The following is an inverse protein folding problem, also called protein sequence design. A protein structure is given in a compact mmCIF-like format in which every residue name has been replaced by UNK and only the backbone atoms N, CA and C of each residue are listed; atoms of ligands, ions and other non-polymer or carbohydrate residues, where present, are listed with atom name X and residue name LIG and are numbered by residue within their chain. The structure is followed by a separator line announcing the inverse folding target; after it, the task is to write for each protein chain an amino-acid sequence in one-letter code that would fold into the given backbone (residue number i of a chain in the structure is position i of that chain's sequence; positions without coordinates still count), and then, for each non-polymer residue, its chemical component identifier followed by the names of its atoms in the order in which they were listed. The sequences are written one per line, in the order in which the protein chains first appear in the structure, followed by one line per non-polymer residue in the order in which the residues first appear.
data_IF_999337199965
#
_entry.id   IF_999337199965
#
_cell.length_a   1.000
_cell.length_b   1.000
_cell.length_c   1.000
_cell.angle_alpha   90.00
_cell.angle_beta   90.00
_cell.angle_gamma   90.00
#
_symmetry.space_group_name_H-M   'P 1'
#
loop_
_entity.id
_entity.type
_entity.pdbx_description
1 polymer ?
#
# COMPACT_ATOMS: atom_id res chain seq x y z
N UNK A 1 63.53 -19.46 16.67
CA UNK A 1 63.21 -19.84 15.10
C UNK A 1 61.87 -18.56 14.72
N UNK A 2 62.40 -17.38 14.39
CA UNK A 2 61.34 -16.84 13.79
C UNK A 2 60.77 -16.85 12.24
N UNK A 3 59.74 -16.85 12.36
CA UNK A 3 58.91 -17.36 10.87
C UNK A 3 58.36 -16.03 10.23
N UNK A 4 59.37 -15.64 9.10
CA UNK A 4 58.71 -14.73 8.24
C UNK A 4 57.78 -14.68 7.19
N UNK A 5 56.09 -13.78 7.77
CA UNK A 5 55.35 -13.74 6.74
C UNK A 5 55.30 -12.91 6.08
N UNK A 6 54.80 -13.15 4.41
CA UNK A 6 55.46 -12.60 3.43
C UNK A 6 54.35 -11.21 3.82
N UNK A 7 54.25 -10.11 3.36
CA UNK A 7 53.80 -8.75 3.52
C UNK A 7 53.31 -9.01 1.92
N UNK A 8 51.70 -9.15 1.49
CA UNK A 8 50.91 -8.69 0.26
C UNK A 8 51.20 -7.31 0.26
N UNK A 9 51.73 -7.11 -0.71
CA UNK A 9 51.22 -5.87 -1.49
C UNK A 9 49.93 -5.58 -1.54
N UNK A 10 49.07 -4.43 -1.52
CA UNK A 10 47.76 -4.31 -2.32
C UNK A 10 48.28 -3.24 -3.87
N UNK A 11 47.79 -4.11 -4.13
CA UNK A 11 47.69 -3.48 -6.07
C UNK A 11 46.45 -2.41 -5.60
N UNK A 12 47.22 -1.70 -5.96
CA UNK A 12 46.95 0.15 -6.39
C UNK A 12 45.88 -0.46 -7.43
N UNK A 13 44.83 -0.44 -7.82
CA UNK A 13 43.58 -0.15 -9.47
C UNK A 13 43.85 1.12 -9.59
N UNK A 14 44.18 1.30 -10.61
CA UNK A 14 44.53 2.48 -10.92
C UNK A 14 43.12 3.31 -11.79
N UNK A 15 42.73 4.63 -11.22
CA UNK A 15 40.88 5.21 -11.15
C UNK A 15 41.23 4.86 -12.78
N UNK A 16 39.79 4.62 -13.28
CA UNK A 16 39.38 4.85 -14.55
C UNK A 16 39.21 6.03 -15.16
N UNK A 17 39.88 6.75 -16.01
CA UNK A 17 39.69 8.19 -16.28
C UNK A 17 38.59 8.08 -17.15
N UNK A 18 37.23 8.61 -16.67
CA UNK A 18 35.97 8.82 -16.96
C UNK A 18 36.48 9.87 -18.27
N UNK A 19 36.53 9.34 -19.48
CA UNK A 19 36.33 10.26 -20.82
C UNK A 19 35.54 11.59 -20.45
N UNK A 20 35.18 12.62 -20.34
CA UNK A 20 33.99 13.56 -20.32
C UNK A 20 33.85 14.42 -21.58
N UNK A 21 34.39 14.00 -22.58
CA UNK A 21 34.49 14.76 -23.82
C UNK A 21 33.45 13.94 -24.68
N UNK A 22 32.78 12.87 -24.25
CA UNK A 22 31.62 12.79 -25.19
C UNK A 22 30.62 13.26 -24.81
N UNK A 23 30.50 14.57 -25.91
CA UNK A 23 29.28 15.59 -25.69
C UNK A 23 28.18 14.29 -26.53
N UNK A 24 26.89 13.60 -26.12
CA UNK A 24 25.77 12.59 -26.56
C UNK A 24 25.32 13.74 -27.72
N UNK A 25 25.82 13.79 -29.05
CA UNK A 25 25.06 13.73 -29.81
C UNK A 25 23.54 13.20 -29.53
N UNK A 26 22.44 14.03 -29.78
CA UNK A 26 21.15 13.09 -29.39
C UNK A 26 21.38 12.40 -30.93
N UNK A 27 21.70 10.74 -30.48
CA UNK A 27 21.63 9.37 -31.14
C UNK A 27 19.70 9.80 -31.27
N UNK A 28 19.72 9.49 -32.83
CA UNK A 28 18.21 8.79 -32.89
C UNK A 28 18.09 7.78 -32.14
N UNK A 29 17.18 8.01 -31.10
CA UNK A 29 16.31 7.31 -30.02
C UNK A 29 15.54 6.40 -30.24
N UNK A 30 15.03 6.40 -31.61
CA UNK A 30 14.06 5.65 -32.21
C UNK A 30 13.74 3.98 -32.47
N UNK A 31 15.03 3.48 -30.95
CA UNK A 31 14.82 1.90 -31.27
C UNK A 31 14.58 1.93 -29.46
N UNK A 32 14.49 2.78 -28.60
CA UNK A 32 14.58 2.58 -27.38
C UNK A 32 13.03 2.77 -27.10
N UNK A 33 11.88 1.47 -27.35
CA UNK A 33 10.54 1.39 -26.97
C UNK A 33 10.27 1.17 -25.56
N UNK A 34 10.93 2.00 -24.68
CA UNK A 34 10.30 2.96 -22.87
C UNK A 34 8.90 2.88 -23.77
N UNK A 35 8.26 1.85 -22.64
CA UNK A 35 6.62 2.09 -22.76
C UNK A 35 6.35 3.18 -21.00
N UNK A 36 6.14 3.90 -21.08
CA UNK A 36 5.55 5.04 -20.38
C UNK A 36 4.42 3.85 -19.97
N UNK A 37 4.16 3.55 -18.37
CA UNK A 37 3.72 3.04 -17.51
C UNK A 37 2.70 4.44 -16.91
N UNK A 38 1.54 4.52 -17.52
CA UNK A 38 0.52 5.73 -16.93
C UNK A 38 -0.12 4.61 -15.49
N UNK A 39 0.02 5.13 -14.76
CA UNK A 39 -0.49 4.71 -13.08
C UNK A 39 -2.30 5.13 -12.66
N UNK A 40 -2.22 6.50 -14.02
CA UNK A 40 -3.24 7.14 -13.58
C UNK A 40 -4.92 5.94 -14.56
N UNK A 41 -4.72 5.77 -15.72
CA UNK A 41 -5.38 4.67 -16.56
C UNK A 41 -4.85 3.49 -16.07
N UNK A 42 -4.35 3.27 -15.63
CA UNK A 42 -4.10 1.63 -15.10
C UNK A 42 -5.25 1.48 -14.30
N UNK A 43 -4.86 2.88 -12.67
CA UNK A 43 -5.66 2.73 -11.95
C UNK A 43 -7.19 2.79 -12.19
N UNK A 44 -7.83 3.60 -13.30
CA UNK A 44 -8.76 3.87 -13.89
C UNK A 44 -9.66 2.82 -14.23
N UNK A 45 -8.95 1.90 -14.80
CA UNK A 45 -9.49 0.82 -15.65
C UNK A 45 -9.63 -0.39 -14.37
N UNK A 46 -8.56 -0.44 -13.25
CA UNK A 46 -8.96 -1.23 -12.61
C UNK A 46 -9.98 -1.15 -11.70
N UNK A 47 -10.68 0.10 -11.46
CA UNK A 47 -11.73 0.35 -10.96
C UNK A 47 -12.81 0.31 -11.12
N UNK A 48 -12.55 0.45 -13.22
CA UNK A 48 -14.07 -0.03 -13.59
C UNK A 48 -14.06 -1.42 -13.83
N UNK A 49 -12.92 -2.06 -13.81
CA UNK A 49 -13.06 -3.46 -13.22
C UNK A 49 -14.20 -3.94 -11.82
N UNK A 50 -13.73 -3.48 -11.21
CA UNK A 50 -14.13 -3.09 -9.41
C UNK A 50 -15.50 -3.36 -9.62
N UNK A 51 -16.03 -1.89 -9.77
CA UNK A 51 -17.65 -1.49 -10.57
C UNK A 51 -18.67 -2.56 -11.05
N UNK A 52 -17.87 -2.82 -12.32
CA UNK A 52 -18.65 -4.13 -12.96
C UNK A 52 -18.57 -5.41 -12.13
N UNK A 53 -18.15 -5.80 -11.46
CA UNK A 53 -17.49 -7.00 -10.72
C UNK A 53 -18.61 -6.98 -9.81
N UNK A 54 -18.56 -5.36 -8.94
CA UNK A 54 -19.65 -5.46 -8.06
C UNK A 54 -20.98 -5.04 -8.61
N UNK A 55 -21.73 -4.44 -9.62
CA UNK A 55 -22.51 -4.48 -10.44
C UNK A 55 -23.09 -5.93 -11.00
N UNK A 56 -22.42 -6.64 -11.34
CA UNK A 56 -22.29 -8.14 -11.26
C UNK A 56 -23.26 -9.09 -10.11
N UNK A 57 -22.03 -8.74 -9.09
CA UNK A 57 -22.73 -9.49 -7.84
C UNK A 57 -24.31 -8.95 -7.49
N UNK A 58 -24.18 -7.62 -7.27
CA UNK A 58 -25.54 -7.48 -7.15
C UNK A 58 -26.91 -7.27 -7.67
N UNK A 59 -27.20 -7.49 -8.91
CA UNK A 59 -27.62 -7.78 -10.11
C UNK A 59 -28.02 -9.50 -9.95
N UNK A 60 -27.14 -10.38 -9.92
CA UNK A 60 -26.98 -11.98 -9.97
C UNK A 60 -27.04 -12.25 -8.89
N UNK A 61 -26.95 -11.80 -7.74
CA UNK A 61 -26.73 -12.67 -5.65
C UNK A 61 -27.75 -11.89 -5.21
N UNK A 62 -27.52 -10.28 -5.47
CA UNK A 62 -28.41 -9.25 -4.40
C UNK A 62 -27.07 -8.93 -3.62
N UNK A 63 -26.12 -9.11 -3.76
CA UNK A 63 -24.86 -8.87 -2.88
C UNK A 63 -24.45 -7.61 -3.00
N UNK A 64 -23.74 -7.15 -2.06
CA UNK A 64 -23.14 -5.77 -2.13
C UNK A 64 -22.28 -5.70 -1.37
N UNK A 65 -20.71 -5.61 -1.97
CA UNK A 65 -19.64 -5.87 -1.07
C UNK A 65 -19.13 -4.52 -0.26
N UNK A 66 -19.11 -4.95 1.38
CA UNK A 66 -18.66 -3.77 2.33
C UNK A 66 -17.17 -3.97 2.35
N UNK A 67 -16.42 -3.01 2.65
CA UNK A 67 -14.94 -2.71 2.86
C UNK A 67 -14.99 -1.53 4.30
N UNK A 68 -14.75 -1.84 5.42
CA UNK A 68 -14.47 -1.42 6.61
C UNK A 68 -13.08 -0.49 6.39
N UNK A 69 -13.14 1.06 6.63
CA UNK A 69 -11.77 1.59 6.87
C UNK A 69 -11.95 1.78 8.29
N UNK A 70 -10.54 1.89 8.75
CA UNK A 70 -10.26 2.36 10.29
C UNK A 70 -9.20 3.49 10.41
N UNK A 71 -9.87 4.35 11.20
CA UNK A 71 -8.75 4.98 11.34
C UNK A 71 -8.58 6.03 12.95
N UNK A 72 -7.53 5.51 13.55
CA UNK A 72 -7.09 6.08 15.01
C UNK A 72 -6.70 7.18 14.74
N UNK A 73 -7.52 7.98 15.62
CA UNK A 73 -6.74 9.24 15.96
C UNK A 73 -7.14 10.56 14.35
N UNK A 74 -6.50 11.85 14.56
CA UNK A 74 -6.80 12.95 13.54
C UNK A 74 -5.82 13.43 13.10
N UNK A 75 -4.81 12.56 12.77
CA UNK A 75 -3.94 12.99 11.18
C UNK A 75 -4.42 13.50 10.29
N UNK A 76 -4.10 14.94 9.85
CA UNK A 76 -5.07 15.66 8.57
C UNK A 76 -4.77 14.48 7.57
N UNK A 77 -3.66 14.18 7.33
CA UNK A 77 -2.96 13.58 6.14
C UNK A 77 -3.70 12.16 5.86
N UNK A 78 -3.84 11.27 7.30
CA UNK A 78 -4.62 9.76 7.21
C UNK A 78 -5.95 10.40 7.11
N UNK A 79 -6.71 11.47 7.31
CA UNK A 79 -8.03 11.57 7.37
C UNK A 79 -8.57 12.47 5.88
N UNK A 80 -7.53 12.82 5.06
CA UNK A 80 -7.93 13.25 3.36
C UNK A 80 -7.62 11.00 2.48
N UNK A 81 -6.72 10.44 3.20
CA UNK A 81 -6.40 9.13 2.38
C UNK A 81 -7.74 8.34 2.62
N UNK A 82 -8.01 8.53 3.92
CA UNK A 82 -9.29 7.37 4.24
C UNK A 82 -10.39 7.93 3.38
N UNK A 83 -10.77 9.68 3.26
CA UNK A 83 -12.03 10.09 2.96
C UNK A 83 -11.59 9.69 0.98
N UNK A 84 -10.50 9.84 0.52
CA UNK A 84 -10.94 9.25 -0.64
C UNK A 84 -10.85 8.15 -1.22
N UNK A 85 -10.30 6.90 0.14
CA UNK A 85 -10.48 5.87 -0.26
C UNK A 85 -12.07 5.56 -0.07
N UNK A 86 -12.43 5.76 0.96
CA UNK A 86 -14.51 5.63 1.34
C UNK A 86 -15.14 6.49 -0.56
N UNK A 87 -14.75 7.75 -0.44
CA UNK A 87 -15.53 7.83 -1.91
C UNK A 87 -14.98 6.83 -2.40
N UNK A 88 -13.85 6.50 -2.92
CA UNK A 88 -13.59 5.47 -4.75
C UNK A 88 -13.62 4.47 -4.26
N UNK A 89 -14.41 3.76 -2.88
CA UNK A 89 -15.15 2.24 -2.39
C UNK A 89 -16.78 2.70 -2.88
N UNK A 90 -17.43 3.86 -2.59
CA UNK A 90 -18.47 3.95 -3.03
C UNK A 90 -18.86 4.26 -4.24
N UNK A 91 -17.83 5.25 -4.85
CA UNK A 91 -18.00 5.11 -6.43
C UNK A 91 -17.82 3.54 -7.08
N UNK A 92 -17.07 3.16 -6.90
CA UNK A 92 -17.65 1.48 -6.99
C UNK A 92 -18.47 0.72 -6.92
N UNK A 93 -19.48 1.23 -5.62
CA UNK A 93 -20.62 0.71 -5.63
C UNK A 93 -20.76 -0.14 -4.52
N UNK A 94 -19.71 -0.41 -3.95
CA UNK A 94 -19.48 -0.68 -2.70
C UNK A 94 -20.18 -0.26 -1.20
N UNK A 95 -20.27 -0.96 -0.45
CA UNK A 95 -20.59 -0.41 1.46
C UNK A 95 -19.05 0.19 1.95
N UNK A 96 -19.20 1.62 2.17
CA UNK A 96 -17.67 2.24 3.01
C UNK A 96 -18.29 2.20 4.46
N UNK A 97 -17.71 1.43 5.15
CA UNK A 97 -17.40 1.80 6.82
C UNK A 97 -16.97 2.19 7.35
N UNK A 98 -16.76 3.39 7.51
CA UNK A 98 -16.13 4.57 8.24
C UNK A 98 -16.04 4.28 9.64
N UNK A 99 -14.76 3.64 10.02
CA UNK A 99 -14.86 3.94 11.66
C UNK A 99 -13.82 4.66 12.14
N UNK A 100 -14.04 5.75 12.44
CA UNK A 100 -12.76 6.88 13.02
C UNK A 100 -12.62 6.82 14.89
N UNK A 101 -11.64 6.68 15.21
CA UNK A 101 -11.29 6.03 16.74
C UNK A 101 -10.34 7.39 17.44
N UNK A 102 -10.62 7.37 18.68
CA UNK A 102 -9.84 8.73 18.86
C UNK A 102 -8.34 8.08 19.23
N UNK A 103 -7.40 9.20 19.35
CA UNK A 103 -6.21 9.19 19.93
C UNK A 103 -5.43 8.27 21.09
N UNK A 104 -6.49 8.33 21.69
CA UNK A 104 -6.28 7.64 22.80
C UNK A 104 -6.78 6.20 23.02
N UNK A 105 -7.04 6.21 21.49
CA UNK A 105 -7.35 4.20 21.43
C UNK A 105 -6.22 3.22 22.20
N UNK A 106 -6.91 2.38 23.09
CA UNK A 106 -5.83 1.73 23.42
C UNK A 106 -4.99 0.23 22.29
N UNK A 107 -4.87 -0.34 22.38
CA UNK A 107 -4.37 -1.42 21.56
C UNK A 107 -5.50 -2.73 21.47
N UNK A 108 -5.73 -3.18 23.05
CA UNK A 108 -6.75 -3.85 23.31
C UNK A 108 -8.11 -3.35 22.43
N UNK A 109 -8.47 -1.87 22.42
CA UNK A 109 -10.00 -1.72 21.98
C UNK A 109 -9.46 -1.96 20.42
N UNK A 110 -8.51 -1.56 19.91
CA UNK A 110 -8.47 -2.11 18.65
C UNK A 110 -8.61 -3.03 18.34
N UNK A 111 -7.85 -3.84 18.96
CA UNK A 111 -8.15 -5.43 18.15
C UNK A 111 -9.53 -5.80 18.79
N UNK A 112 -10.31 -5.15 19.89
CA UNK A 112 -11.84 -5.77 19.95
C UNK A 112 -12.57 -5.23 18.68
N UNK A 113 -12.51 -3.61 18.02
CA UNK A 113 -12.92 -3.15 16.41
C UNK A 113 -12.71 -4.39 15.48
N UNK A 114 -11.44 -4.97 15.37
CA UNK A 114 -11.03 -5.95 14.50
C UNK A 114 -12.05 -6.87 14.67
N UNK A 115 -11.62 -7.59 15.94
CA UNK A 115 -12.40 -9.29 16.06
C UNK A 115 -14.05 -8.60 15.50
N UNK A 116 -14.63 -7.87 15.59
CA UNK A 116 -15.93 -7.66 15.47
C UNK A 116 -16.28 -7.41 13.99
N UNK A 117 -15.31 -6.67 13.42
CA UNK A 117 -15.58 -6.51 11.43
C UNK A 117 -14.79 -7.35 10.98
N UNK A 118 -14.47 -8.48 11.59
CA UNK A 118 -13.78 -9.80 11.29
C UNK A 118 -15.36 -10.85 11.14
N UNK A 119 -15.71 -10.66 12.44
CA UNK A 119 -17.09 -11.16 12.25
C UNK A 119 -18.36 -10.95 11.70
N UNK A 120 -18.19 -9.90 11.04
CA UNK A 120 -19.51 -9.36 10.38
C UNK A 120 -19.41 -9.91 9.07
N UNK A 121 -21.01 -10.20 9.03
CA UNK A 121 -20.90 -10.50 7.45
C UNK A 121 -21.37 -10.05 6.02
N UNK A 122 -21.33 -8.46 6.64
CA UNK A 122 -21.44 -7.14 5.59
C UNK A 122 -19.90 -6.57 5.05
N UNK A 123 -18.92 -6.86 6.33
CA UNK A 123 -17.68 -6.67 5.84
C UNK A 123 -16.69 -7.58 4.92
N UNK A 124 -16.99 -7.67 4.30
CA UNK A 124 -15.65 -8.24 3.12
C UNK A 124 -14.07 -7.91 2.92
N UNK A 125 -13.67 -6.58 3.80
CA UNK A 125 -12.42 -5.98 3.16
C UNK A 125 -12.48 -5.08 4.64
N UNK A 126 -11.38 -5.24 5.60
CA UNK A 126 -11.02 -4.39 6.63
C UNK A 126 -9.44 -3.90 6.30
N UNK A 127 -9.61 -2.02 5.83
CA UNK A 127 -8.47 -1.76 5.80
C UNK A 127 -7.82 -0.49 7.33
N UNK A 128 -7.21 -1.11 7.42
CA UNK A 128 -6.51 -0.26 8.84
C UNK A 128 -5.42 0.87 8.22
N UNK A 129 -5.87 2.22 8.75
CA UNK A 129 -4.92 3.21 7.68
C UNK A 129 -3.64 3.79 8.94
N UNK A 130 -3.04 3.53 8.14
CA UNK A 130 -1.44 3.71 9.03
C UNK A 130 -0.91 5.13 8.96
N UNK A 131 -0.23 5.56 9.78
CA UNK A 131 0.51 5.53 11.16
C UNK A 131 -0.65 5.32 11.99
N UNK A 132 -0.45 4.39 13.02
CA UNK A 132 -1.49 3.79 14.01
C UNK A 132 -0.68 4.90 15.45
N UNK A 133 -0.94 5.52 16.46
CA UNK A 133 -0.38 5.68 17.51
C UNK A 133 0.30 5.02 18.11
N UNK A 134 1.02 5.88 18.81
CA UNK A 134 2.61 4.81 19.46
C UNK A 134 2.58 3.90 20.49
N UNK A 135 1.12 4.04 20.76
CA UNK A 135 0.59 2.70 21.88
C UNK A 135 0.20 1.64 21.50
N UNK A 136 -0.02 1.79 20.21
CA UNK A 136 -0.51 0.37 19.40
C UNK A 136 0.22 -0.14 18.68
N UNK A 137 0.90 -1.62 18.62
CA UNK A 137 1.29 -2.03 17.80
C UNK A 137 1.12 -2.35 16.40
N UNK A 138 1.56 -2.09 15.18
CA UNK A 138 0.36 -2.19 14.20
C UNK A 138 0.85 -3.34 13.47
N UNK A 139 1.90 -4.18 13.94
CA UNK A 139 1.98 -5.37 13.37
C UNK A 139 1.32 -6.36 13.96
N UNK A 140 0.49 -6.31 15.41
CA UNK A 140 -0.47 -7.01 15.48
C UNK A 140 -1.50 -6.85 15.11
N UNK A 141 -2.21 -5.23 14.94
CA UNK A 141 -3.22 -4.96 14.60
C UNK A 141 -3.90 -5.86 13.10
N UNK A 142 -2.53 -5.49 12.10
CA UNK A 142 -2.48 -6.19 10.72
C UNK A 142 -2.68 -7.09 11.06
N UNK A 143 -1.96 -8.26 11.97
CA UNK A 143 -1.85 -9.56 11.92
C UNK A 143 -3.28 -10.47 12.46
N UNK A 144 -4.02 -9.48 12.93
CA UNK A 144 -5.50 -9.87 13.71
C UNK A 144 -6.39 -9.64 12.55
N UNK A 145 -6.11 -8.91 11.08
CA UNK A 145 -7.23 -9.08 10.83
C UNK A 145 -7.40 -10.58 9.93
N UNK A 146 -8.76 -10.83 9.45
CA UNK A 146 -8.81 -11.76 8.87
C UNK A 146 -8.11 -12.35 7.66
N UNK A 147 -7.38 -13.13 6.94
CA UNK A 147 -6.74 -12.96 5.97
C UNK A 147 -7.59 -13.46 4.55
N UNK A 148 -9.17 -13.82 4.84
CA UNK A 148 -10.08 -13.64 3.93
C UNK A 148 -10.69 -12.46 4.06
N UNK A 149 -10.29 -11.39 4.47
CA UNK A 149 -10.72 -10.08 4.22
C UNK A 149 -9.57 -8.96 4.74
N UNK A 150 -8.05 -8.99 4.46
CA UNK A 150 -7.39 -8.77 4.21
C UNK A 150 -6.80 -7.97 2.44
#
# INVERSE_FOLDING_TARGET
MAGLVPAISPRYARPHRINRDRRDKPGDDSTVNARIIDGKTIAADLRGKAADAVHRLRRDRGIVPGIAVVLVGDNPASEVYVRNKSKAVAEAGMHAFDHKLPSATSEAELLGVIARLNADEEVNGILVQLPLPKQIDAHKIIAAIDPAKD
#
